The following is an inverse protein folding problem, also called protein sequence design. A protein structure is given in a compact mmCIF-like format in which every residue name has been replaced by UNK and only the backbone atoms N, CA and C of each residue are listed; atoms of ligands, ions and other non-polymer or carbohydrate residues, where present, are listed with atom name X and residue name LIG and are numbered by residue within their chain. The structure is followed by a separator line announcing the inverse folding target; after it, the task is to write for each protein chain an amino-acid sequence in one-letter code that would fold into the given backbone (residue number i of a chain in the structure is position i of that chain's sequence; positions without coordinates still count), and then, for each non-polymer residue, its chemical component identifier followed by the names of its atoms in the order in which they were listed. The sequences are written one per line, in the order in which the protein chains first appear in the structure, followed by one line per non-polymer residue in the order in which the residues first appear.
data_IF_872667503888
#
_entry.id   IF_872667503888
#
_cell.length_a   1.000
_cell.length_b   1.000
_cell.length_c   1.000
_cell.angle_alpha   90.00
_cell.angle_beta   90.00
_cell.angle_gamma   90.00
#
_symmetry.space_group_name_H-M   'P 1'
#
loop_
_entity.id
_entity.type
_entity.pdbx_description
1 polymer ?
#
# COMPACT_ATOMS: atom_id res chain seq x y z
N UNK A 1 -5.60 1.50 17.16
CA UNK A 1 -5.73 2.38 16.23
C UNK A 1 -6.95 2.01 15.26
N UNK A 2 -8.23 2.64 15.38
CA UNK A 2 -9.59 2.72 14.46
C UNK A 2 -8.71 2.94 13.25
N UNK A 3 -8.57 1.83 12.51
CA UNK A 3 -8.34 1.70 10.65
C UNK A 3 -9.08 2.07 10.65
N UNK A 4 -9.61 3.62 10.01
CA UNK A 4 -10.67 3.69 9.01
C UNK A 4 -10.40 3.20 7.68
N UNK A 5 -11.07 2.30 7.15
CA UNK A 5 -10.79 1.59 5.70
C UNK A 5 -10.71 3.15 4.57
N UNK A 6 -9.90 3.19 4.17
CA UNK A 6 -9.81 4.21 2.95
C UNK A 6 -9.98 3.53 1.49
N UNK A 7 -11.00 3.99 1.38
CA UNK A 7 -11.73 2.86 -0.11
C UNK A 7 -10.18 3.68 -1.06
N UNK A 8 -9.92 2.75 -1.90
CA UNK A 8 -8.73 3.23 -2.92
C UNK A 8 -8.70 1.99 -3.53
N UNK A 9 -7.67 2.52 -4.98
CA UNK A 9 -7.97 1.71 -6.34
C UNK A 9 -6.61 1.78 -6.63
N UNK A 10 -5.97 0.29 -7.17
CA UNK A 10 -4.52 0.30 -8.08
C UNK A 10 -4.54 1.28 -9.37
N UNK A 11 -3.46 2.30 -9.32
CA UNK A 11 -3.05 3.01 -10.35
C UNK A 11 -2.41 2.00 -11.63
N UNK A 12 -2.95 2.47 -12.80
CA UNK A 12 -2.51 1.46 -13.78
C UNK A 12 -0.93 2.48 -14.64
N UNK A 13 0.07 1.90 -14.06
CA UNK A 13 1.37 2.34 -15.14
C UNK A 13 1.27 3.12 -16.18
N UNK A 14 0.36 2.12 -17.09
CA UNK A 14 0.62 2.82 -18.52
C UNK A 14 -0.41 3.96 -18.78
N UNK A 15 -1.39 4.58 -17.90
CA UNK A 15 -2.13 5.42 -17.53
C UNK A 15 -1.62 6.48 -16.91
N UNK A 16 -0.60 6.27 -15.32
CA UNK A 16 0.00 7.45 -14.54
C UNK A 16 1.17 7.10 -14.69
N UNK A 17 1.68 8.57 -15.93
CA UNK A 17 3.20 8.86 -15.95
C UNK A 17 4.12 8.81 -14.74
N UNK A 18 2.90 9.86 -13.77
CA UNK A 18 4.22 9.82 -12.73
C UNK A 18 4.57 8.49 -11.94
N UNK A 19 4.41 7.52 -12.29
CA UNK A 19 5.30 6.32 -11.55
C UNK A 19 6.50 6.07 -11.74
N UNK A 20 6.73 6.99 -13.01
CA UNK A 20 8.47 6.38 -13.98
C UNK A 20 9.38 6.90 -12.96
N UNK A 21 8.96 8.05 -12.13
CA UNK A 21 9.44 8.30 -11.52
C UNK A 21 9.75 7.78 -9.49
N UNK A 22 8.87 6.79 -9.69
CA UNK A 22 9.39 6.35 -8.09
C UNK A 22 10.36 4.75 -8.09
N UNK A 23 10.78 5.02 -6.81
CA UNK A 23 11.80 4.02 -6.88
C UNK A 23 11.35 2.58 -7.54
N UNK A 24 12.13 1.93 -8.27
CA UNK A 24 11.84 0.36 -8.93
C UNK A 24 12.73 0.04 -7.71
N UNK A 25 11.97 -1.55 -7.35
CA UNK A 25 12.01 -2.27 -6.57
C UNK A 25 11.01 -3.35 -6.74
N UNK A 26 10.89 -4.79 -5.91
CA UNK A 26 9.83 -5.90 -5.73
C UNK A 26 8.46 -5.08 -5.85
N UNK A 27 8.02 -5.75 -7.29
CA UNK A 27 6.47 -6.18 -7.16
C UNK A 27 5.52 -4.91 -6.03
N UNK A 28 5.72 -3.58 -6.73
CA UNK A 28 5.34 -2.96 -5.97
C UNK A 28 3.63 -2.29 -6.26
N UNK A 29 2.82 -1.74 -5.77
CA UNK A 29 1.28 -1.06 -6.47
C UNK A 29 1.26 0.20 -5.50
N UNK A 30 0.84 1.38 -6.20
CA UNK A 30 0.95 2.57 -6.10
C UNK A 30 -1.32 2.40 -5.91
N UNK A 31 -1.45 2.88 -4.57
CA UNK A 31 -2.75 2.75 -4.14
C UNK A 31 -3.12 4.15 -4.17
N UNK A 32 -3.85 4.72 -5.04
CA UNK A 32 -5.00 6.28 -4.77
C UNK A 32 -5.82 5.68 -3.78
N UNK A 33 -6.12 6.98 -2.84
CA UNK A 33 -7.07 6.59 -1.76
C UNK A 33 -8.22 7.33 -2.84
N UNK A 34 -9.55 6.85 -2.41
CA UNK A 34 -10.44 7.29 -3.61
C UNK A 34 -11.26 8.25 -1.98
N UNK A 35 -11.15 8.42 -1.20
CA UNK A 35 -11.41 9.67 0.09
C UNK A 35 -10.44 10.78 0.26
N UNK A 36 -10.76 11.56 -0.28
CA UNK A 36 -9.48 12.41 -0.21
C UNK A 36 -9.44 12.97 1.58
N UNK A 37 -10.88 13.19 2.01
CA UNK A 37 -11.10 13.59 3.54
C UNK A 37 -10.17 12.64 4.52
N UNK A 38 -10.55 10.93 4.38
CA UNK A 38 -9.38 10.49 4.94
C UNK A 38 -8.00 10.80 4.87
N UNK A 39 -7.44 11.20 5.88
CA UNK A 39 -5.78 11.60 6.33
C UNK A 39 -5.20 10.62 5.89
N UNK A 40 -4.14 11.11 5.12
CA UNK A 40 -3.08 9.66 4.83
C UNK A 40 -1.72 10.78 5.16
N UNK A 41 -0.85 10.21 5.64
CA UNK A 41 0.71 10.84 6.47
C UNK A 41 1.22 9.67 6.86
N UNK A 42 2.70 10.50 6.79
CA UNK A 42 3.84 9.42 7.05
C UNK A 42 4.05 8.42 8.31
N UNK A 43 3.14 8.89 9.08
CA UNK A 43 2.66 7.68 10.40
C UNK A 43 1.77 6.23 9.78
N UNK A 44 1.61 6.28 9.26
CA UNK A 44 1.40 4.88 8.43
C UNK A 44 2.01 4.15 7.50
N UNK A 45 3.58 4.78 7.43
CA UNK A 45 4.73 3.84 7.05
C UNK A 45 5.15 2.81 7.77
N UNK A 46 4.96 1.61 7.21
CA UNK A 46 5.14 0.30 8.12
C UNK A 46 3.66 -0.37 8.19
N UNK A 47 2.69 0.32 8.00
CA UNK A 47 1.37 0.11 8.56
C UNK A 47 1.04 -0.93 7.29
N UNK A 48 0.13 -2.26 8.10
CA UNK A 48 -0.13 -3.21 6.53
C UNK A 48 -1.88 -2.19 6.04
N UNK A 49 -1.28 -2.66 4.52
CA UNK A 49 -2.63 -2.59 3.79
C UNK A 49 -3.17 -4.24 3.56
N UNK A 50 -4.82 -4.21 3.71
CA UNK A 50 -5.55 -5.28 3.30
C UNK A 50 -6.12 -4.66 2.19
N UNK A 51 -6.90 -5.94 1.25
CA UNK A 51 -7.88 -6.09 0.34
C UNK A 51 -8.88 -6.40 0.53
N UNK A 52 -9.87 -6.34 -0.46
CA UNK A 52 -11.32 -7.37 -0.07
C UNK A 52 -11.30 -7.89 -1.41
N UNK A 53 -11.30 -9.35 -1.12
CA UNK A 53 -11.15 -9.89 -2.27
C UNK A 53 -12.61 -11.39 -1.89
N UNK A 54 -13.64 -11.31 -2.52
CA UNK A 54 -14.61 -11.99 -2.28
C UNK A 54 -15.16 -12.16 -1.12
N UNK A 55 -15.29 -11.19 -0.66
CA UNK A 55 -16.23 -10.37 0.57
C UNK A 55 -15.19 -10.90 1.80
N UNK A 56 -13.40 -11.31 1.49
CA UNK A 56 -12.64 -11.98 2.63
C UNK A 56 -11.58 -10.30 3.01
N UNK A 57 -11.54 -10.11 3.81
CA UNK A 57 -10.26 -9.43 4.58
C UNK A 57 -8.97 -10.36 3.80
N UNK A 58 -8.19 -9.78 2.85
CA UNK A 58 -6.67 -10.16 2.66
C UNK A 58 -5.50 -9.33 2.76
N UNK A 59 -4.62 -9.81 3.51
CA UNK A 59 -3.28 -9.00 3.56
C UNK A 59 -2.60 -8.78 1.80
N UNK A 60 -2.59 -7.42 1.70
CA UNK A 60 -2.25 -7.29 0.51
C UNK A 60 -0.16 -6.80 0.65
N UNK A 61 -0.35 -5.91 1.28
CA UNK A 61 1.25 -5.54 1.18
C UNK A 61 1.63 -4.45 2.83
N UNK A 62 2.80 -4.19 2.46
CA UNK A 62 3.02 -2.85 3.54
C UNK A 62 3.18 -1.53 2.97
N UNK A 63 2.92 -0.45 3.45
CA UNK A 63 2.88 0.96 2.97
C UNK A 63 4.36 1.33 3.20
N UNK A 64 4.79 1.64 2.59
CA UNK A 64 6.51 2.26 2.42
C UNK A 64 6.67 3.62 1.69
N UNK A 65 5.81 4.01 1.67
CA UNK A 65 5.67 5.65 1.39
C UNK A 65 4.80 6.37 0.92
N UNK A 66 4.72 7.97 1.14
CA UNK A 66 3.13 8.21 1.23
C UNK A 66 3.76 9.80 -0.05
N UNK A 67 2.44 10.29 -0.55
CA UNK A 67 2.52 10.91 -1.36
C UNK A 67 1.41 11.99 -1.01
N UNK A 68 1.10 12.74 0.18
CA UNK A 68 0.15 13.10 0.70
C UNK A 68 -0.80 14.58 -0.14
N UNK A 69 0.21 15.25 -1.50
CA UNK A 69 0.02 15.78 -2.52
C UNK A 69 -0.91 15.27 -3.41
N UNK A 70 -0.70 13.78 -3.72
CA UNK A 70 -1.41 13.32 -5.04
C UNK A 70 -2.22 12.57 -4.30
N UNK A 71 -2.60 12.34 -2.57
CA UNK A 71 -3.05 11.17 -1.69
C UNK A 71 -2.87 9.70 -1.93
N UNK A 72 -1.64 9.49 -2.38
CA UNK A 72 -1.44 7.94 -2.55
C UNK A 72 -0.55 7.31 -1.42
N UNK A 73 -0.42 5.98 -1.69
CA UNK A 73 -0.01 5.17 -0.73
C UNK A 73 1.27 4.28 -1.99
N UNK A 74 2.53 3.60 -1.63
CA UNK A 74 3.44 3.15 -2.14
C UNK A 74 3.25 1.83 -1.14
N UNK A 75 2.78 1.08 -1.70
CA UNK A 75 2.88 -0.34 -1.01
C UNK A 75 3.74 -1.36 -1.77
N UNK A 76 4.50 -2.28 -1.04
CA UNK A 76 5.38 -2.90 -1.10
C UNK A 76 4.48 -4.55 -0.71
N UNK A 77 4.35 -5.38 -1.58
CA UNK A 77 3.38 -6.65 -2.15
C UNK A 77 3.96 -7.30 -0.50
N UNK A 78 3.40 -8.49 0.28
CA UNK A 78 3.86 -9.00 1.30
C UNK A 78 5.13 -9.91 0.78
N UNK A 79 4.98 -10.71 0.06
CA UNK A 79 6.01 -11.60 -0.39
C UNK A 79 7.23 -10.68 -0.64
N UNK A 80 7.19 -10.33 -1.88
CA UNK A 80 8.25 -9.03 -2.22
C UNK A 80 8.87 -8.09 -0.57
N UNK A 81 8.25 -7.52 0.24
CA UNK A 81 8.51 -7.18 1.21
C UNK A 81 9.25 -8.33 2.30
N UNK A 82 9.07 -9.12 2.50
CA UNK A 82 9.49 -9.99 3.42
C UNK A 82 10.90 -10.29 2.74
N UNK A 83 10.87 -10.98 1.22
CA UNK A 83 12.07 -10.62 1.28
C UNK A 83 13.27 -10.07 0.70
N UNK A 84 12.43 -8.57 0.69
CA UNK A 84 13.94 -7.20 0.82
C UNK A 84 14.57 -6.84 2.10
N UNK A 85 13.51 -7.11 3.35
CA UNK A 85 13.81 -6.61 4.46
C UNK A 85 14.30 -7.82 5.17
N UNK A 86 14.39 -9.02 4.70
CA UNK A 86 14.72 -10.47 5.23
C UNK A 86 13.84 -10.72 6.59
N UNK A 87 12.65 -10.54 6.32
CA UNK A 87 11.55 -10.63 7.21
C UNK A 87 11.06 -12.11 7.02
N UNK A 88 10.09 -12.69 8.25
CA UNK A 88 9.54 -13.82 8.28
C UNK A 88 7.96 -13.54 8.37
N UNK A 89 7.30 -14.85 8.17
CA UNK A 89 5.84 -14.39 8.58
C UNK A 89 5.56 -15.32 10.11
N UNK A 90 4.76 -14.21 10.73
CA UNK A 90 4.83 -14.59 12.34
C UNK A 90 3.04 -14.95 12.24
N UNK A 91 3.12 -16.46 12.56
CA UNK A 91 1.86 -16.49 12.79
C UNK A 91 0.63 -16.86 13.97
N UNK A 92 0.11 -15.17 14.12
CA UNK A 92 -0.21 -15.62 15.45
C UNK A 92 -1.85 -16.20 15.95
N UNK A 93 -1.82 -16.55 17.09
CA UNK A 93 -3.03 -17.68 17.58
C UNK A 93 -4.28 -16.82 17.75
#
# INVERSE_FOLDING_TARGET
MDGRVAAGHVLDPAATPELRDLPAGSERVVVAADDMETPIGEQLAGAPVTAQVDGSTQNLGIITGIDETRHWVVVDLIGPFLARQNAALVLGR
#
